data_IF_434961127533
#
_entry.id   IF_434961127533
#
_cell.length_a   1.000
_cell.length_b   1.000
_cell.length_c   1.000
_cell.angle_alpha   90.00
_cell.angle_beta   90.00
_cell.angle_gamma   90.00
#
_symmetry.space_group_name_H-M   'P 1'
#
loop_
_entity.id
_entity.type
_entity.pdbx_description
1 polymer ?
#
# COMPACT_ATOMS: atom_id res chain seq x y z
N UNK A 1 -5.58 -0.52 27.36
CA UNK A 1 -4.40 -0.03 26.70
C UNK A 1 -3.42 0.73 27.31
N UNK A 2 -2.43 0.85 26.92
CA UNK A 2 -1.29 2.55 27.85
C UNK A 2 -2.00 3.17 27.28
N UNK A 3 -2.01 4.51 28.14
CA UNK A 3 -2.06 5.65 27.37
C UNK A 3 -0.71 6.34 27.19
N UNK A 4 0.16 6.34 28.26
CA UNK A 4 1.72 6.86 28.11
C UNK A 4 2.64 6.14 27.95
N UNK A 5 2.06 4.37 28.28
CA UNK A 5 3.50 3.78 27.90
C UNK A 5 4.29 3.33 26.41
N UNK A 6 5.17 2.48 26.08
CA UNK A 6 5.59 2.18 24.88
C UNK A 6 4.44 1.19 24.73
N UNK A 7 4.51 1.25 23.44
CA UNK A 7 4.49 0.06 22.34
C UNK A 7 4.98 -0.69 21.72
N UNK A 8 5.13 -2.09 22.13
CA UNK A 8 6.70 -2.56 21.22
C UNK A 8 5.85 -2.99 19.63
N UNK A 9 6.02 -2.88 18.71
CA UNK A 9 5.55 -3.04 17.66
C UNK A 9 5.83 -4.78 17.35
N UNK A 10 4.72 -5.08 16.62
CA UNK A 10 4.85 -6.51 16.46
C UNK A 10 5.66 -6.73 14.98
N UNK A 11 6.29 -7.49 14.86
CA UNK A 11 6.93 -8.32 13.48
C UNK A 11 6.53 -9.41 12.91
N UNK A 12 5.81 -9.55 11.51
CA UNK A 12 5.44 -10.62 10.86
C UNK A 12 6.85 -11.58 10.65
N UNK A 13 6.28 -13.11 10.60
CA UNK A 13 7.38 -13.81 10.00
C UNK A 13 7.43 -13.47 8.34
N UNK A 14 8.50 -14.17 8.07
CA UNK A 14 8.87 -13.81 6.12
C UNK A 14 7.44 -14.84 5.72
N UNK A 15 7.11 -14.56 4.46
CA UNK A 15 6.31 -16.18 3.93
C UNK A 15 7.21 -17.44 3.67
N UNK A 16 6.42 -18.27 4.07
CA UNK A 16 7.06 -19.68 3.69
C UNK A 16 7.39 -19.78 2.24
N UNK A 17 6.59 -19.73 1.54
CA UNK A 17 6.96 -19.81 -0.09
C UNK A 17 8.01 -18.56 -0.49
N UNK A 18 7.52 -17.00 -0.46
CA UNK A 18 8.62 -16.53 -0.80
C UNK A 18 9.70 -16.04 0.04
N UNK A 19 9.69 -16.42 1.02
CA UNK A 19 11.17 -15.65 2.13
C UNK A 19 10.42 -14.09 2.27
N UNK A 20 9.52 -13.52 2.70
CA UNK A 20 9.49 -12.02 2.30
C UNK A 20 8.44 -11.98 3.14
N UNK A 21 8.90 -10.85 4.25
CA UNK A 21 7.86 -10.06 5.10
C UNK A 21 6.92 -9.13 4.30
N UNK A 22 7.01 -8.69 3.62
CA UNK A 22 6.33 -7.76 2.95
C UNK A 22 5.16 -8.43 1.90
N UNK A 23 5.47 -9.58 1.21
CA UNK A 23 4.41 -10.36 1.64
C UNK A 23 3.51 -11.14 2.32
N UNK A 24 3.69 -11.39 3.40
CA UNK A 24 3.14 -11.60 4.27
C UNK A 24 2.20 -10.41 5.00
N UNK A 25 2.48 -9.51 5.04
CA UNK A 25 1.32 -8.27 5.04
C UNK A 25 0.88 -7.93 3.79
N UNK A 26 1.06 -8.03 2.94
CA UNK A 26 0.03 -8.56 2.02
C UNK A 26 -1.17 -9.29 2.01
N UNK A 27 -0.69 -10.38 2.18
CA UNK A 27 -1.92 -11.63 2.54
C UNK A 27 -2.95 -10.69 3.93
N UNK A 28 -1.98 -10.74 4.74
CA UNK A 28 -2.62 -10.14 5.89
C UNK A 28 -3.96 -8.66 5.63
N UNK A 29 -3.37 -7.66 4.66
CA UNK A 29 -4.46 -7.04 4.02
C UNK A 29 -5.44 -7.28 3.43
N UNK A 30 -5.09 -8.40 2.40
CA UNK A 30 -6.33 -9.08 1.78
C UNK A 30 -7.12 -9.53 2.12
N UNK A 31 -6.47 -10.31 3.41
CA UNK A 31 -7.26 -11.53 4.69
C UNK A 31 -8.76 -10.56 4.93
N UNK A 32 -9.79 -11.70 5.18
CA UNK A 32 -11.02 -10.85 5.77
C UNK A 32 -11.57 -11.62 6.27
N UNK A 33 -12.48 -11.29 7.86
CA UNK A 33 -12.83 -12.07 8.68
C UNK A 33 -12.12 -13.02 9.01
N UNK A 34 -10.35 -13.23 9.15
CA UNK A 34 -9.59 -13.59 9.86
C UNK A 34 -9.54 -15.59 8.75
N UNK A 35 -9.68 -15.41 7.95
CA UNK A 35 -9.61 -16.33 6.67
C UNK A 35 -8.21 -16.20 5.82
N UNK A 36 -7.29 -16.78 6.40
CA UNK A 36 -5.82 -16.32 5.89
C UNK A 36 -5.76 -17.06 4.90
N UNK A 37 -5.75 -18.91 5.01
CA UNK A 37 -5.78 -19.59 4.39
C UNK A 37 -6.53 -18.93 2.64
N UNK A 38 -7.57 -18.32 2.75
CA UNK A 38 -7.86 -18.03 1.66
C UNK A 38 -7.52 -16.76 0.80
N UNK A 39 -6.85 -15.77 1.53
CA UNK A 39 -6.05 -14.32 1.64
C UNK A 39 -4.71 -15.37 0.50
N UNK A 40 -3.95 -16.28 1.43
CA UNK A 40 -3.02 -17.13 1.12
C UNK A 40 -2.95 -17.20 -0.46
N UNK A 41 -4.12 -18.33 -0.55
CA UNK A 41 -4.56 -18.63 -2.42
C UNK A 41 -4.56 -17.54 -3.19
N UNK A 42 -5.04 -16.46 -2.62
CA UNK A 42 -5.12 -14.91 -3.57
C UNK A 42 -4.11 -14.63 -4.22
N UNK A 43 -2.84 -14.50 -2.81
CA UNK A 43 -2.26 -13.46 -3.37
C UNK A 43 -0.93 -15.08 -3.70
N UNK A 44 -0.52 -16.05 -3.79
CA UNK A 44 -0.21 -17.03 -4.84
C UNK A 44 -0.57 -17.21 -5.74
N UNK A 45 -1.97 -17.57 -5.85
CA UNK A 45 -2.37 -17.21 -7.52
C UNK A 45 -2.21 -15.73 -8.34
N UNK A 46 -2.11 -14.77 -7.54
CA UNK A 46 -2.48 -13.36 -8.23
C UNK A 46 -0.63 -13.45 -8.83
N UNK A 47 0.31 -13.92 -8.03
CA UNK A 47 1.49 -14.51 -8.05
C UNK A 47 2.09 -14.83 -9.73
N UNK A 48 1.31 -16.53 -9.36
CA UNK A 48 1.16 -16.85 -10.87
C UNK A 48 0.82 -16.06 -12.19
N UNK A 49 -0.21 -15.37 -11.84
CA UNK A 49 -0.93 -14.84 -13.19
C UNK A 49 0.40 -13.77 -13.28
N UNK A 50 0.94 -13.13 -12.62
CA UNK A 50 1.85 -12.43 -12.87
C UNK A 50 3.03 -12.89 -13.42
N UNK A 51 3.82 -13.89 -12.75
CA UNK A 51 4.40 -15.04 -13.68
C UNK A 51 4.15 -15.25 -14.98
N UNK A 52 3.34 -15.37 -15.50
CA UNK A 52 2.63 -16.00 -16.93
C UNK A 52 2.54 -15.10 -17.52
N UNK A 53 2.12 -13.68 -16.51
CA UNK A 53 1.67 -12.62 -18.23
C UNK A 53 3.16 -11.80 -18.51
N UNK A 54 4.09 -11.82 -17.25
CA UNK A 54 5.25 -10.65 -17.28
C UNK A 54 6.54 -11.75 -17.67
N UNK A 55 6.61 -13.19 -17.41
CA UNK A 55 7.51 -13.65 -17.56
C UNK A 55 8.62 -13.90 -16.69
N UNK A 56 8.70 -12.44 -15.86
CA UNK A 56 9.34 -12.35 -14.64
C UNK A 56 9.51 -13.21 -13.21
N UNK A 57 10.09 -12.76 -12.26
CA UNK A 57 9.81 -13.06 -10.75
C UNK A 57 8.57 -12.17 -10.42
N UNK A 58 7.39 -12.81 -9.92
CA UNK A 58 6.83 -11.95 -9.88
C UNK A 58 6.79 -11.51 -8.39
N UNK A 59 7.47 -11.71 -7.40
CA UNK A 59 8.16 -10.87 -6.27
C UNK A 59 9.17 -9.79 -6.55
N UNK A 60 9.53 -9.98 -8.17
CA UNK A 60 10.29 -8.42 -8.37
C UNK A 60 9.91 -7.29 -8.78
N UNK A 61 8.14 -7.87 -10.03
CA UNK A 61 7.28 -7.18 -10.20
C UNK A 61 6.57 -6.47 -8.99
N UNK A 62 6.20 -7.10 -7.97
CA UNK A 62 5.11 -6.72 -6.66
C UNK A 62 6.14 -5.70 -5.75
N UNK A 63 7.43 -5.96 -6.08
CA UNK A 63 8.60 -4.66 -5.08
C UNK A 63 8.60 -3.71 -5.99
N UNK A 64 8.87 -3.64 -7.62
CA UNK A 64 8.41 -2.86 -8.26
C UNK A 64 7.29 -2.08 -8.42
N UNK A 65 6.43 -2.55 -8.29
CA UNK A 65 4.69 -2.12 -8.08
C UNK A 65 4.48 -1.20 -7.11
N UNK A 66 5.08 -2.00 -5.56
CA UNK A 66 4.88 -1.09 -4.35
C UNK A 66 5.89 0.33 -3.89
N UNK A 67 6.95 0.24 -4.84
CA UNK A 67 7.76 1.42 -5.27
C UNK A 67 7.22 2.51 -5.56
N UNK A 68 6.36 2.12 -6.72
CA UNK A 68 5.80 3.02 -7.63
C UNK A 68 4.58 3.73 -6.52
N UNK A 69 4.10 2.86 -5.92
CA UNK A 69 2.81 3.18 -5.20
C UNK A 69 2.93 3.74 -3.66
N UNK A 70 4.13 3.49 -2.86
CA UNK A 70 4.38 4.09 -2.00
C UNK A 70 4.41 5.14 -2.02
N UNK A 71 3.86 6.24 -0.93
CA UNK A 71 3.81 7.82 -1.07
C UNK A 71 4.98 8.41 -0.10
N UNK A 72 5.26 9.49 -1.04
CA UNK A 72 6.83 10.17 -0.30
C UNK A 72 5.96 11.14 0.69
N UNK A 73 4.71 11.85 0.25
CA UNK A 73 4.56 12.77 1.13
C UNK A 73 2.68 12.29 1.57
N UNK A 74 2.22 12.62 2.54
CA UNK A 74 1.16 12.85 2.83
C UNK A 74 0.46 14.26 3.50
N UNK A 75 -0.87 14.80 3.26
CA UNK A 75 -1.38 15.79 3.85
C UNK A 75 -1.60 15.39 5.40
N UNK A 76 -2.07 16.00 6.29
CA UNK A 76 -2.49 16.01 7.85
C UNK A 76 -3.13 17.29 8.16
N UNK A 77 -4.25 17.19 8.41
CA UNK A 77 -5.18 18.21 9.47
C UNK A 77 -4.53 18.65 10.64
N UNK A 78 -3.82 20.32 10.46
CA UNK A 78 -3.11 20.85 11.70
C UNK A 78 -4.34 21.97 11.93
N UNK A 79 -4.32 22.27 13.46
CA UNK A 79 -5.80 22.72 13.73
C UNK A 79 -4.88 24.26 14.24
N UNK A 80 -5.01 25.32 14.06
CA UNK A 80 -3.59 26.61 14.37
C UNK A 80 -4.81 28.00 14.15
N UNK A 81 -4.94 28.53 15.38
CA UNK A 81 -5.79 30.02 15.56
C UNK A 81 -7.49 29.29 15.31
N UNK A 82 -7.67 28.39 15.48
CA UNK A 82 -9.30 28.68 15.00
C UNK A 82 -9.19 27.81 13.69
N UNK A 83 -8.44 27.63 12.78
CA UNK A 83 -8.82 27.33 11.54
C UNK A 83 -8.07 26.17 11.81
N UNK A 84 -8.49 24.78 10.25
CA UNK A 84 -7.91 23.89 10.37
C UNK A 84 -6.95 23.60 8.91
N UNK A 85 -5.87 23.51 8.54
CA UNK A 85 -5.33 23.40 7.31
C UNK A 85 -4.62 21.78 7.55
N UNK A 86 -4.78 22.29 5.89
CA UNK A 86 -3.65 20.39 5.49
C UNK A 86 -2.32 20.72 5.10
N UNK A 87 -1.24 20.61 5.83
CA UNK A 87 -0.10 20.19 6.32
C UNK A 87 0.69 19.00 5.31
N UNK A 88 1.43 19.44 4.61
CA UNK A 88 2.30 18.21 4.22
C UNK A 88 3.34 17.85 5.42
N UNK A 89 3.69 16.35 4.71
CA UNK A 89 4.51 15.39 5.95
C UNK A 89 5.21 14.57 4.76
N UNK A 90 6.30 14.44 4.98
CA UNK A 90 6.87 13.22 5.29
C UNK A 90 6.63 12.03 5.77
N UNK A 91 6.30 10.82 4.61
CA UNK A 91 5.96 9.84 5.45
C UNK A 91 7.34 8.97 5.67
N UNK A 92 6.86 8.46 7.28
CA UNK A 92 7.98 7.42 7.78
C UNK A 92 7.98 6.24 7.37
N UNK A 93 9.06 5.30 6.69
CA UNK A 93 9.01 4.08 5.48
C UNK A 93 8.50 2.96 5.89
N UNK A 94 7.87 2.46 6.92
CA UNK A 94 6.79 1.89 7.78
C UNK A 94 5.09 2.02 7.51
N UNK A 95 4.88 3.62 7.51
CA UNK A 95 3.71 4.12 6.68
C UNK A 95 3.62 3.93 5.55
N UNK A 96 4.72 4.52 4.93
CA UNK A 96 4.61 4.07 3.10
C UNK A 96 4.33 2.90 2.70
N UNK A 97 4.65 1.68 3.21
CA UNK A 97 4.64 0.00 3.16
C UNK A 97 3.37 -0.21 3.39
N UNK A 98 2.78 0.40 4.96
CA UNK A 98 1.31 0.57 5.23
C UNK A 98 0.24 1.17 3.84
N UNK A 99 0.50 2.29 3.76
CA UNK A 99 -0.35 3.09 2.50
C UNK A 99 -0.31 2.41 1.56
N UNK A 100 0.51 1.90 0.91
CA UNK A 100 1.09 1.47 -0.23
C UNK A 100 -0.05 -0.07 -0.69
N UNK A 101 0.18 -0.94 0.56
CA UNK A 101 -0.52 -2.63 0.39
C UNK A 101 -1.89 -2.22 0.71
N UNK A 102 -2.11 -1.00 1.47
CA UNK A 102 -3.98 -0.69 2.02
C UNK A 102 -4.53 0.20 0.41
N UNK A 103 -3.76 0.66 -0.44
CA UNK A 103 -4.38 1.57 -1.69
C UNK A 103 -4.07 0.07 -2.67
N UNK A 104 -3.06 -0.95 -2.64
CA UNK A 104 -3.11 -2.00 -3.31
C UNK A 104 -4.14 -2.69 -3.19
N UNK A 105 -4.74 -2.84 -2.39
CA UNK A 105 -5.91 -4.03 -1.92
C UNK A 105 -7.04 -3.17 -2.14
N UNK A 106 -6.89 -2.14 -1.47
CA UNK A 106 -8.62 -1.36 -1.72
C UNK A 106 -9.03 -1.23 -3.47
N UNK A 107 -7.96 -0.64 -4.23
CA UNK A 107 -8.42 -0.73 -5.39
C UNK A 107 -8.08 -1.74 -6.62
N UNK A 108 -7.17 -3.02 -5.89
CA UNK A 108 -7.72 -4.41 -7.03
C UNK A 108 -8.76 -5.06 -6.99
N UNK A 109 -9.77 -4.53 -5.41
CA UNK A 109 -10.86 -4.73 -4.72
C UNK A 109 -11.84 -3.94 -6.03
N UNK A 110 -11.43 -2.77 -6.53
CA UNK A 110 -12.39 -1.50 -6.99
C UNK A 110 -12.35 -2.09 -8.66
N UNK A 111 -11.45 -2.93 -9.28
CA UNK A 111 -11.30 -3.95 -10.48
C UNK A 111 -12.34 -4.41 -10.98
N UNK A 112 -12.37 -4.40 -12.47
CA UNK A 112 -13.56 -5.43 -13.05
C UNK A 112 -13.40 -6.95 -13.37
N UNK A 113 -12.01 -7.29 -13.32
CA UNK A 113 -11.98 -8.99 -13.23
C UNK A 113 -12.94 -9.54 -12.18
N UNK A 114 -12.73 -10.67 -12.85
CA UNK A 114 -14.22 -11.58 -12.24
C UNK A 114 -13.78 -11.79 -10.98
N UNK A 115 -12.20 -12.17 -10.63
CA UNK A 115 -11.78 -13.20 -9.19
C UNK A 115 -11.18 -11.99 -8.59
N UNK A 116 -10.27 -12.20 -7.34
CA UNK A 116 -9.75 -11.65 -6.68
C UNK A 116 -8.02 -11.29 -6.86
N UNK A 117 -7.70 -12.76 -7.24
CA UNK A 117 -6.77 -12.80 -7.79
C UNK A 117 -6.25 -12.60 -8.81
N UNK A 118 -6.86 -12.24 -9.98
CA UNK A 118 -6.63 -11.66 -11.15
C UNK A 118 -6.72 -9.81 -11.04
N UNK A 119 -7.70 -9.42 -10.11
CA UNK A 119 -7.96 -8.29 -10.06
C UNK A 119 -6.20 -8.02 -9.29
N UNK A 120 -5.64 -8.89 -7.91
CA UNK A 120 -4.43 -8.08 -7.64
C UNK A 120 -3.76 -8.07 -8.88
N UNK A 121 -3.32 -9.48 -9.15
CA UNK A 121 -2.77 -9.19 -10.65
C UNK A 121 -2.44 -8.18 -11.10
N UNK A 122 -3.51 -7.95 -12.11
CA UNK A 122 -3.99 -6.86 -12.82
C UNK A 122 -3.35 -5.49 -12.12
N UNK A 123 -3.96 -5.00 -10.96
CA UNK A 123 -3.26 -3.76 -9.97
C UNK A 123 -1.59 -3.97 -9.84
N UNK A 124 -1.61 -4.92 -9.78
CA UNK A 124 0.58 -5.02 -9.73
C UNK A 124 0.78 -4.84 -11.14
N UNK A 125 0.35 -5.35 -12.06
CA UNK A 125 1.42 -4.83 -13.27
C UNK A 125 1.22 -3.75 -13.75
N UNK A 126 0.02 -3.28 -13.52
CA UNK A 126 -0.70 -1.94 -13.77
C UNK A 126 0.18 -0.46 -13.46
N UNK A 127 0.52 -1.15 -11.92
CA UNK A 127 1.52 -0.12 -11.32
C UNK A 127 2.47 0.00 -11.23
N UNK A 128 3.36 -1.66 -11.52
CA UNK A 128 4.78 -1.35 -12.33
C UNK A 128 4.58 -0.72 -13.18
N UNK A 129 3.76 -0.51 -14.17
CA UNK A 129 3.98 0.49 -15.74
C UNK A 129 3.45 1.50 -15.41
N UNK A 130 3.04 2.25 -14.19
CA UNK A 130 2.84 3.69 -13.78
C UNK A 130 1.54 3.73 -13.91
N UNK A 131 0.37 2.90 -14.06
CA UNK A 131 -0.80 2.72 -14.31
C UNK A 131 -1.64 2.48 -12.89
N UNK A 132 -2.78 2.20 -13.09
CA UNK A 132 -3.99 1.67 -12.16
C UNK A 132 -4.80 2.71 -11.18
N UNK A 133 -5.38 2.37 -10.41
CA UNK A 133 -5.81 3.00 -9.07
C UNK A 133 -5.01 3.53 -8.27
N UNK A 134 -3.95 2.35 -7.71
CA UNK A 134 -3.26 2.75 -6.48
C UNK A 134 -2.15 3.79 -7.10
N UNK A 135 -1.56 3.25 -8.24
CA UNK A 135 -0.80 4.85 -8.46
C UNK A 135 -1.46 6.10 -8.93
N UNK A 136 -2.79 5.99 -9.27
CA UNK A 136 -2.95 7.32 -9.21
C UNK A 136 -3.57 7.86 -7.98
N UNK A 137 -3.75 7.25 -6.73
CA UNK A 137 -4.12 7.69 -5.75
C UNK A 137 -2.43 7.90 -5.00
N UNK A 138 -1.65 7.68 -5.46
CA UNK A 138 -0.42 8.38 -4.79
C UNK A 138 -0.15 9.56 -5.89
N UNK A 139 -0.35 9.65 -6.74
CA UNK A 139 -0.22 10.97 -7.66
C UNK A 139 -1.26 12.33 -6.81
N UNK A 140 -2.35 11.91 -6.94
CA UNK A 140 -3.27 12.54 -6.42
C UNK A 140 -3.13 12.68 -4.60
N UNK A 141 -2.78 12.34 -4.00
CA UNK A 141 -1.37 12.63 -2.57
C UNK A 141 -0.57 13.45 -2.84
N UNK A 142 0.35 13.12 -3.53
CA UNK A 142 1.68 13.77 -4.09
C UNK A 142 0.90 15.44 -4.17
N UNK A 143 0.14 15.90 -5.18
CA UNK A 143 -0.80 16.83 -6.10
C UNK A 143 -1.48 17.41 -4.67
N UNK A 144 -1.92 16.80 -4.31
CA UNK A 144 -2.84 17.33 -2.51
C UNK A 144 -1.38 18.16 -2.16
N UNK A 145 -0.47 17.08 -1.62
CA UNK A 145 0.74 17.70 -0.74
C UNK A 145 1.47 19.18 -1.09
N UNK A 146 1.78 19.21 -2.72
CA UNK A 146 2.41 19.96 -3.68
C UNK A 146 1.29 21.40 -3.51
N UNK A 147 -0.21 21.17 -3.65
CA UNK A 147 -1.43 22.49 -3.31
C UNK A 147 -0.91 22.92 -2.03
N UNK A 148 -0.79 21.97 -1.38
CA UNK A 148 -0.95 22.85 0.24
C UNK A 148 0.78 23.05 0.78
N UNK A 149 1.61 23.32 -0.52
CA UNK A 149 2.83 23.94 0.31
C UNK A 149 2.92 24.61 0.95
N UNK A 150 2.78 25.44 1.12
CA UNK A 150 2.51 26.80 1.83
C UNK A 150 2.24 27.04 2.55
N UNK A 151 1.56 26.02 3.45
CA UNK A 151 1.17 25.34 4.62
C UNK A 151 2.69 24.40 5.88
N UNK A 152 3.77 24.28 4.92
CA UNK A 152 4.56 23.23 5.38
C UNK A 152 4.81 23.56 7.00
N UNK A 153 5.06 24.74 6.92
CA UNK A 153 5.59 25.47 8.12
C UNK A 153 4.93 25.06 9.39
N UNK A 154 3.82 25.20 9.47
CA UNK A 154 3.15 24.40 10.43
C UNK A 154 3.00 23.45 11.20
N UNK A 155 4.06 22.54 10.94
CA UNK A 155 4.33 21.14 11.23
C UNK A 155 4.97 21.82 12.29
N UNK A 156 4.95 20.88 13.03
CA UNK A 156 5.53 20.70 14.75
C UNK A 156 5.71 18.92 14.98
#
# INVERSE_FOLDING_TARGET
MPRRGFIAKRDVLPDPLYNSKIVTRLINNVMLDGKKGVAQKIVYGAFDIISEKTGKEPLEVFEAAMENIMPQLEVKAVRKGGATYQVPFEVRPERKQTLGLRWLTTYSRARYEETMKERLAGEIIDATNGLGGAFKKREDTHKMAEANKAFAHYRW
#
